data_IF_713465232178
#
_entry.id   IF_713465232178
#
_cell.length_a   1.000
_cell.length_b   1.000
_cell.length_c   1.000
_cell.angle_alpha   90.00
_cell.angle_beta   90.00
_cell.angle_gamma   90.00
#
_symmetry.space_group_name_H-M   'P 1'
#
loop_
_entity.id
_entity.type
_entity.pdbx_description
1 polymer ?
#
# COMPACT_ATOMS: atom_id res chain seq x y z
N UNK A 1 -53.12 26.03 14.16
CA UNK A 1 -51.83 26.88 13.68
C UNK A 1 -51.08 25.78 14.38
N UNK A 2 -49.66 25.20 14.24
CA UNK A 2 -49.10 25.05 12.82
C UNK A 2 -48.08 24.06 13.08
N UNK A 3 -47.59 23.20 12.04
CA UNK A 3 -46.62 22.35 12.24
C UNK A 3 -45.49 23.03 11.85
N UNK A 4 -44.85 23.69 12.27
CA UNK A 4 -43.47 24.18 11.57
C UNK A 4 -42.80 23.29 11.95
N UNK A 5 -42.73 22.14 10.92
CA UNK A 5 -41.47 20.99 10.41
C UNK A 5 -39.91 22.48 10.25
N UNK A 6 -38.99 22.31 10.85
CA UNK A 6 -38.16 23.35 11.04
C UNK A 6 -37.01 22.46 9.86
N UNK A 7 -36.93 22.83 8.60
CA UNK A 7 -36.07 22.42 7.60
C UNK A 7 -35.08 23.49 7.96
N UNK A 8 -34.10 22.74 8.69
CA UNK A 8 -33.33 23.53 8.87
C UNK A 8 -32.06 23.84 7.38
N UNK A 9 -32.66 24.65 7.21
CA UNK A 9 -32.04 25.95 5.72
C UNK A 9 -30.75 25.73 5.95
N UNK A 10 -29.76 24.88 6.28
CA UNK A 10 -28.36 24.71 5.99
C UNK A 10 -27.55 23.30 5.95
N UNK A 11 -26.50 23.37 5.64
CA UNK A 11 -26.05 21.64 5.50
C UNK A 11 -25.34 21.75 6.95
N UNK A 12 -26.78 20.68 7.01
CA UNK A 12 -26.67 20.06 8.87
C UNK A 12 -25.40 18.46 9.25
N UNK A 13 -24.86 18.38 9.73
CA UNK A 13 -24.29 17.62 10.30
C UNK A 13 -25.91 16.08 10.43
N UNK A 14 -25.68 15.16 9.70
CA UNK A 14 -26.81 13.92 10.22
C UNK A 14 -26.90 13.59 11.79
N UNK A 15 -27.84 13.50 11.91
CA UNK A 15 -28.14 13.27 13.36
C UNK A 15 -28.19 11.89 13.54
N UNK A 16 -28.05 11.03 13.02
CA UNK A 16 -28.17 9.46 13.22
C UNK A 16 -26.55 9.26 12.72
N UNK A 17 -26.37 8.31 13.90
CA UNK A 17 -24.93 7.18 14.08
C UNK A 17 -25.21 6.54 13.17
N UNK A 18 -23.70 5.99 12.37
CA UNK A 18 -23.66 4.60 11.13
C UNK A 18 -23.79 3.38 12.12
N UNK A 19 -24.63 2.55 12.15
CA UNK A 19 -24.35 1.29 13.04
C UNK A 19 -22.76 0.72 12.82
N UNK A 20 -22.26 0.28 14.18
CA UNK A 20 -21.35 -0.37 14.67
C UNK A 20 -21.05 -0.76 13.20
N UNK A 21 -19.42 -0.87 12.81
CA UNK A 21 -19.22 -1.85 11.34
C UNK A 21 -19.21 -3.26 12.23
N UNK A 22 -20.12 -4.43 11.08
CA UNK A 22 -20.30 -5.73 11.43
C UNK A 22 -19.08 -6.27 10.81
N UNK A 23 -18.40 -7.38 12.38
CA UNK A 23 -16.93 -7.65 12.68
C UNK A 23 -16.28 -7.99 11.06
N UNK A 24 -15.42 -7.26 10.63
CA UNK A 24 -14.88 -7.97 8.99
C UNK A 24 -14.52 -9.43 9.81
N UNK A 25 -14.82 -10.08 8.74
CA UNK A 25 -14.22 -11.68 8.08
C UNK A 25 -12.70 -11.60 8.97
N UNK A 26 -12.37 -12.88 9.30
CA UNK A 26 -10.76 -13.26 9.53
C UNK A 26 -10.32 -12.25 8.18
N UNK A 27 -9.09 -11.99 7.87
CA UNK A 27 -7.91 -11.75 6.55
C UNK A 27 -8.18 -13.27 6.79
N UNK A 28 -8.10 -13.65 4.81
CA UNK A 28 -7.73 -15.23 4.27
C UNK A 28 -6.03 -14.97 4.51
N UNK A 29 -6.58 -16.62 4.82
CA UNK A 29 -4.70 -17.33 5.49
C UNK A 29 -3.72 -16.80 3.81
N UNK A 30 -2.84 -16.21 4.39
CA UNK A 30 -1.44 -16.88 3.27
C UNK A 30 -1.37 -17.84 3.25
N UNK A 31 -0.76 -18.26 1.52
CA UNK A 31 -0.63 -19.65 1.21
C UNK A 31 0.76 -19.81 1.64
N UNK A 32 1.01 -20.93 2.21
CA UNK A 32 2.47 -20.91 2.50
C UNK A 32 3.15 -21.54 0.78
N UNK A 33 4.03 -20.27 0.51
CA UNK A 33 4.96 -20.22 -0.71
C UNK A 33 6.04 -21.28 0.34
N UNK A 34 6.12 -22.75 -0.47
CA UNK A 34 6.64 -23.71 0.38
C UNK A 34 8.49 -22.85 -0.08
N UNK A 35 9.17 -23.19 1.25
CA UNK A 35 10.48 -22.59 1.08
C UNK A 35 11.44 -23.47 -0.03
N UNK A 36 11.16 -23.39 -1.17
CA UNK A 36 11.95 -23.96 -2.15
C UNK A 36 12.77 -23.32 -2.30
N UNK A 37 14.39 -23.25 -1.99
CA UNK A 37 15.53 -22.19 -2.34
C UNK A 37 15.60 -22.70 -4.01
N UNK A 38 15.06 -21.07 -4.45
CA UNK A 38 15.20 -20.79 -5.24
C UNK A 38 16.79 -21.20 -6.10
N UNK A 39 16.62 -21.97 -7.17
CA UNK A 39 17.59 -22.17 -7.58
C UNK A 39 18.12 -20.84 -8.72
N UNK A 40 19.24 -20.39 -9.01
CA UNK A 40 19.61 -19.13 -9.83
C UNK A 40 18.73 -19.88 -11.06
N UNK A 41 18.47 -19.08 -12.01
CA UNK A 41 18.55 -19.20 -13.22
C UNK A 41 19.54 -19.99 -13.94
N UNK A 42 19.07 -20.77 -15.16
CA UNK A 42 19.71 -21.68 -15.97
C UNK A 42 21.15 -21.20 -16.28
N UNK A 43 20.96 -20.03 -17.08
CA UNK A 43 22.07 -19.18 -18.05
C UNK A 43 22.72 -17.63 -16.83
N UNK A 44 22.45 -18.34 -15.50
CA UNK A 44 23.02 -16.61 -14.90
C UNK A 44 21.53 -15.82 -15.44
N UNK A 45 21.92 -14.88 -14.04
CA UNK A 45 21.36 -13.63 -14.14
C UNK A 45 21.32 -12.36 -15.06
N UNK A 46 20.66 -11.58 -15.52
CA UNK A 46 20.73 -10.87 -16.42
C UNK A 46 22.07 -10.30 -16.35
N UNK A 47 23.22 -10.54 -16.90
CA UNK A 47 24.62 -9.25 -17.14
C UNK A 47 24.06 -7.94 -17.69
N UNK A 48 23.80 -6.72 -17.37
CA UNK A 48 23.82 -5.49 -18.41
C UNK A 48 25.78 -5.40 -18.48
N UNK A 49 25.72 -4.78 -19.95
CA UNK A 49 27.13 -4.62 -20.38
C UNK A 49 27.81 -3.49 -19.14
N UNK A 50 26.80 -2.51 -18.38
CA UNK A 50 26.74 -1.38 -17.72
C UNK A 50 27.09 -1.49 -16.03
N UNK A 51 27.05 -2.89 -15.72
CA UNK A 51 26.59 -2.59 -14.14
C UNK A 51 28.21 -2.52 -13.06
N UNK A 52 29.08 -3.24 -14.00
CA UNK A 52 30.71 -2.81 -13.46
C UNK A 52 31.11 -1.19 -13.64
N UNK A 53 30.23 -0.81 -14.66
CA UNK A 53 30.38 0.80 -14.56
C UNK A 53 30.11 1.95 -13.14
N UNK A 54 29.05 1.12 -12.28
CA UNK A 54 28.32 1.33 -11.46
C UNK A 54 29.16 1.64 -10.25
N UNK A 55 29.98 -0.03 -10.05
CA UNK A 55 31.19 -0.33 -9.04
C UNK A 55 32.66 0.24 -9.32
N UNK A 56 32.67 1.03 -10.50
CA UNK A 56 34.46 1.81 -10.70
C UNK A 56 34.12 3.12 -10.39
N UNK A 57 32.64 3.54 -10.75
CA UNK A 57 32.60 4.78 -10.17
C UNK A 57 33.03 4.86 -9.38
N UNK A 58 34.54 6.15 -9.04
CA UNK A 58 34.61 7.30 -8.19
C UNK A 58 33.28 7.30 -6.66
N UNK A 59 33.28 6.89 -5.85
CA UNK A 59 32.28 7.90 -5.18
C UNK A 59 32.11 9.95 -5.61
N UNK A 60 30.95 10.38 -5.77
CA UNK A 60 31.44 11.42 -5.83
C UNK A 60 31.29 11.56 -4.48
N UNK A 61 33.15 12.86 -4.22
CA UNK A 61 33.07 13.40 -3.23
C UNK A 61 31.91 14.56 -2.99
N UNK A 62 31.28 14.84 -2.74
CA UNK A 62 30.32 15.71 -2.27
C UNK A 62 31.03 16.85 -1.62
N UNK A 63 31.49 18.05 -2.30
CA UNK A 63 32.55 19.12 -1.63
C UNK A 63 32.23 20.11 -1.44
N UNK A 64 32.63 20.07 -0.01
CA UNK A 64 31.97 20.87 1.14
C UNK A 64 31.01 21.21 1.82
#
# INVERSE_FOLDING_TARGET
MERAGLIEEGCTTPKHRIPEAFKCPPPPRKKSQGVVKREPPKNGYFQPPDLDALFTMQPRREGL
#
